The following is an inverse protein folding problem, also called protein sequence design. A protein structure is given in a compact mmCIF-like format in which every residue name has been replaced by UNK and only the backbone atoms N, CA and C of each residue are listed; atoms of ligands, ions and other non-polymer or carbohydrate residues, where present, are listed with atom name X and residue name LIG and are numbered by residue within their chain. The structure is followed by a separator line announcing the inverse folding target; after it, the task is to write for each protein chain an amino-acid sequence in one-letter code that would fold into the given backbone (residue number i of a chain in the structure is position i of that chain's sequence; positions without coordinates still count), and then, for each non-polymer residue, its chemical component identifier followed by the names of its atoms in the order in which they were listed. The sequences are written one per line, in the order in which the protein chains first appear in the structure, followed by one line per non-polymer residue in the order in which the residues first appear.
data_IF_746172372419
#
_entry.id   IF_746172372419
#
_cell.length_a   1.000
_cell.length_b   1.000
_cell.length_c   1.000
_cell.angle_alpha   90.00
_cell.angle_beta   90.00
_cell.angle_gamma   90.00
#
_symmetry.space_group_name_H-M   'P 1'
#
loop_
_entity.id
_entity.type
_entity.pdbx_description
1 polymer ?
#
# COMPACT_ATOMS: atom_id res chain seq x y z
N UNK A 1 -15.35 -0.61 26.56
CA UNK A 1 -15.41 -1.34 25.09
C UNK A 1 -15.26 0.33 24.44
N UNK A 2 -13.63 -0.08 23.80
CA UNK A 2 -12.66 0.37 23.27
C UNK A 2 -13.38 0.73 21.81
N UNK A 3 -13.90 1.45 21.75
CA UNK A 3 -13.84 2.60 20.14
C UNK A 3 -13.11 1.85 18.49
N UNK A 4 -14.18 1.39 18.25
CA UNK A 4 -14.38 1.12 16.43
C UNK A 4 -12.84 1.43 15.91
N UNK A 5 -11.67 0.12 15.66
CA UNK A 5 -10.72 0.21 14.86
C UNK A 5 -11.00 0.48 13.51
N UNK A 6 -11.69 1.90 13.47
CA UNK A 6 -11.90 2.24 12.00
C UNK A 6 -10.27 1.87 10.95
N UNK A 7 -10.44 1.44 9.85
CA UNK A 7 -9.37 1.39 8.74
C UNK A 7 -9.60 2.76 8.64
N UNK A 8 -8.61 3.45 8.99
CA UNK A 8 -8.24 5.27 7.90
C UNK A 8 -7.91 4.63 6.99
N UNK A 9 -7.92 5.16 5.50
CA UNK A 9 -7.39 5.81 4.53
C UNK A 9 -7.16 6.77 3.88
N UNK A 10 -5.93 7.19 3.54
CA UNK A 10 -6.24 8.50 2.10
C UNK A 10 -6.88 8.39 1.42
N UNK A 11 -7.24 9.48 0.90
CA UNK A 11 -9.06 9.61 0.08
C UNK A 11 -8.13 9.54 -1.68
N UNK A 12 -6.93 9.41 -1.84
CA UNK A 12 -6.44 9.46 -2.84
C UNK A 12 -4.73 9.19 -2.43
N UNK A 13 -4.17 8.13 -3.64
CA UNK A 13 -2.87 8.07 -3.59
C UNK A 13 -2.39 9.58 -3.80
N UNK A 14 -0.88 9.85 -2.73
CA UNK A 14 -0.22 10.90 -2.57
C UNK A 14 0.34 11.11 -3.73
N UNK A 15 1.19 12.75 -4.74
CA UNK A 15 2.39 12.50 -5.00
C UNK A 15 3.44 11.42 -5.22
N UNK A 16 3.97 10.97 -4.21
CA UNK A 16 5.37 9.85 -4.14
C UNK A 16 4.38 9.09 -4.15
N UNK A 17 3.65 8.33 -4.33
CA UNK A 17 2.79 7.15 -4.16
C UNK A 17 3.55 5.96 -4.66
N UNK A 18 4.34 4.96 -4.00
CA UNK A 18 4.72 3.72 -4.60
C UNK A 18 3.99 2.95 -5.92
N UNK A 19 2.45 3.13 -5.50
CA UNK A 19 2.01 2.57 -6.18
C UNK A 19 1.56 2.97 -7.81
N UNK A 20 1.82 4.30 -8.05
CA UNK A 20 1.71 5.12 -9.04
C UNK A 20 3.09 4.41 -10.10
N UNK A 21 2.45 4.95 -11.28
CA UNK A 21 2.69 4.21 -12.50
C UNK A 21 3.95 5.39 -12.82
N UNK A 22 3.78 7.05 -12.39
CA UNK A 22 4.30 7.90 -12.48
C UNK A 22 5.35 8.48 -11.35
N UNK A 23 5.50 7.73 -10.70
CA UNK A 23 6.63 7.90 -9.59
C UNK A 23 7.48 6.89 -9.43
N UNK A 24 8.51 7.45 -8.55
CA UNK A 24 9.73 6.47 -8.70
C UNK A 24 10.38 6.41 -7.07
N UNK A 25 11.13 5.41 -7.24
CA UNK A 25 12.00 5.40 -5.72
C UNK A 25 12.48 6.65 -4.72
N UNK A 26 13.09 7.29 -6.79
CA UNK A 26 13.92 8.71 -6.04
C UNK A 26 12.74 9.75 -5.35
N UNK A 27 11.17 9.58 -5.32
CA UNK A 27 10.54 10.57 -5.12
C UNK A 27 9.63 10.38 -4.32
N UNK A 28 10.15 9.32 -3.31
CA UNK A 28 9.82 8.75 -1.96
C UNK A 28 10.52 9.42 -0.69
N UNK A 29 9.82 10.13 0.26
CA UNK A 29 11.02 10.82 1.27
C UNK A 29 11.36 9.92 1.82
N UNK A 30 12.94 9.13 2.46
CA UNK A 30 13.54 8.65 2.65
C UNK A 30 13.70 6.93 2.70
N UNK A 31 13.14 6.94 0.64
CA UNK A 31 13.51 5.68 0.66
C UNK A 31 14.26 4.34 0.92
N UNK A 32 13.49 3.42 1.45
CA UNK A 32 14.64 2.66 1.74
C UNK A 32 13.99 1.16 1.43
N UNK A 33 14.82 0.55 0.54
CA UNK A 33 14.31 -0.54 -0.40
C UNK A 33 14.37 -1.93 0.28
N UNK A 34 14.98 -2.09 1.78
CA UNK A 34 14.58 -3.32 2.54
C UNK A 34 13.17 -3.49 2.76
N UNK A 35 12.85 -1.80 3.49
CA UNK A 35 11.33 -2.19 3.85
C UNK A 35 10.67 -2.00 2.99
N UNK A 36 10.58 -1.74 1.56
CA UNK A 36 10.08 -1.99 0.23
C UNK A 36 9.97 -3.75 -0.37
N UNK A 37 11.06 -4.28 0.61
CA UNK A 37 10.95 -5.66 0.18
C UNK A 37 10.07 -6.23 1.30
N UNK A 38 10.33 -5.96 2.46
CA UNK A 38 9.57 -6.65 3.33
C UNK A 38 7.89 -5.95 3.36
N UNK A 39 7.61 -4.85 2.83
CA UNK A 39 6.05 -4.68 2.79
C UNK A 39 5.29 -5.74 1.88
N UNK A 40 6.25 -6.61 1.12
CA UNK A 40 5.50 -7.77 -0.24
C UNK A 40 4.69 -8.83 1.19
N UNK A 41 5.06 -8.74 2.13
CA UNK A 41 4.11 -9.68 3.29
C UNK A 41 3.16 -9.11 3.51
N UNK A 42 2.54 -7.67 2.91
CA UNK A 42 1.01 -6.95 3.26
C UNK A 42 0.55 -7.44 2.22
N UNK A 43 0.88 -8.04 1.09
CA UNK A 43 0.63 -8.15 -0.59
C UNK A 43 0.11 -9.60 -0.36
N UNK A 44 -0.45 -9.80 -2.06
CA UNK A 44 -0.80 -11.00 -2.66
C UNK A 44 0.32 -11.33 -2.91
N UNK A 45 0.92 -12.82 -2.78
CA UNK A 45 1.93 -13.42 -3.66
C UNK A 45 1.55 -13.82 -5.05
N UNK A 46 2.51 -14.30 -5.93
CA UNK A 46 2.91 -14.24 -7.41
C UNK A 46 1.28 -15.15 -7.62
N UNK A 47 0.71 -15.75 -6.87
CA UNK A 47 -0.49 -16.92 -7.21
C UNK A 47 -1.70 -15.89 -7.11
N UNK A 48 -1.45 -14.20 -6.78
CA UNK A 48 -2.76 -14.05 -6.21
C UNK A 48 -3.26 -13.94 -5.12
N UNK A 49 -2.75 -15.03 -4.33
CA UNK A 49 -3.43 -15.69 -2.58
C UNK A 49 -2.63 -14.06 -2.02
N UNK A 50 -3.87 -14.08 -0.96
CA UNK A 50 -4.00 -12.65 -0.11
C UNK A 50 -2.81 -13.10 1.17
N UNK A 51 -2.22 -12.38 2.00
CA UNK A 51 -1.48 -12.83 3.10
C UNK A 51 -1.60 -13.07 4.11
N UNK A 52 -1.23 -13.89 4.91
CA UNK A 52 -1.43 -14.64 5.97
C UNK A 52 -2.04 -13.89 6.95
N UNK A 53 -3.23 -14.63 7.85
CA UNK A 53 -3.68 -14.01 8.91
C UNK A 53 -3.36 -13.61 9.77
N UNK A 54 -3.40 -11.90 10.18
CA UNK A 54 -2.28 -11.41 10.81
C UNK A 54 -1.41 -10.66 10.28
N UNK A 55 -1.35 -10.38 8.96
CA UNK A 55 -0.51 -9.39 8.52
C UNK A 55 -0.68 -8.14 8.44
N UNK A 56 0.89 -7.36 8.84
CA UNK A 56 0.14 -5.77 8.38
C UNK A 56 -0.43 -5.42 7.67
N UNK A 57 -1.15 -4.52 7.65
CA UNK A 57 -1.65 -3.02 6.75
C UNK A 57 -0.79 -2.85 6.18
N UNK A 58 -0.64 -2.37 4.54
CA UNK A 58 0.69 -1.63 3.67
C UNK A 58 -0.28 0.05 4.17
N UNK A 59 0.61 0.06 4.61
CA UNK A 59 1.14 1.22 5.87
C UNK A 59 1.40 2.98 4.59
N UNK A 60 0.74 3.66 4.74
CA UNK A 60 1.19 4.92 3.75
C UNK A 60 2.58 5.60 4.58
N UNK A 61 3.34 5.79 3.74
CA UNK A 61 4.36 6.58 3.86
C UNK A 61 4.74 8.19 4.44
N UNK A 62 2.80 8.80 4.16
CA UNK A 62 2.54 9.75 4.78
C UNK A 62 2.09 10.06 5.88
N UNK A 63 1.77 8.60 6.77
CA UNK A 63 1.23 8.56 7.99
C UNK A 63 2.24 8.89 8.93
N UNK A 64 2.14 9.23 10.36
CA UNK A 64 3.32 8.96 11.33
C UNK A 64 3.34 7.69 11.81
N UNK A 65 4.25 7.21 12.68
CA UNK A 65 4.80 6.40 13.36
C UNK A 65 3.57 6.20 14.45
N UNK A 66 3.25 5.09 14.50
CA UNK A 66 1.74 4.92 15.76
C UNK A 66 0.66 5.10 15.47
N UNK A 67 0.50 5.85 14.10
CA UNK A 67 -0.99 6.31 13.76
C UNK A 67 -1.04 6.26 11.97
N UNK A 68 -0.62 5.07 11.82
CA UNK A 68 -0.42 4.25 10.17
C UNK A 68 -1.97 4.67 9.56
N UNK A 69 -2.11 5.24 8.32
CA UNK A 69 -2.98 5.30 7.46
C UNK A 69 -2.89 3.97 6.41
N UNK A 70 -3.93 3.27 6.19
CA UNK A 70 -4.17 2.71 5.03
C UNK A 70 -4.02 3.22 3.90
N UNK A 71 -2.27 2.79 2.64
CA UNK A 71 -2.55 2.93 1.46
C UNK A 71 -3.55 3.02 0.60
N UNK A 72 -3.71 4.20 -0.11
CA UNK A 72 -4.82 4.73 -0.64
C UNK A 72 -4.79 3.83 -2.32
N UNK A 73 -3.23 3.57 -2.75
CA UNK A 73 -3.00 3.23 -3.92
C UNK A 73 -3.48 1.51 -3.63
N UNK A 74 -2.44 0.60 -2.75
CA UNK A 74 -2.73 -0.59 -2.30
C UNK A 74 -4.19 -1.19 -1.76
N UNK A 75 -5.01 -0.05 -1.53
CA UNK A 75 -6.10 -0.15 -1.29
C UNK A 75 -7.02 -0.33 -2.48
N UNK A 76 -7.19 0.21 -3.03
CA UNK A 76 -7.82 0.30 -4.78
C UNK A 76 -7.46 -0.66 -5.89
N UNK A 77 -6.33 -1.55 -5.48
CA UNK A 77 -5.39 -2.07 -6.62
C UNK A 77 -5.23 -4.03 -5.72
N UNK A 78 -4.87 -3.78 -4.40
CA UNK A 78 -4.64 -5.34 -3.85
C UNK A 78 -5.36 -5.76 -2.71
N UNK A 79 -5.94 -4.75 -1.85
CA UNK A 79 -6.26 -4.40 -0.27
C UNK A 79 -8.07 -5.39 -0.23
N UNK A 80 -8.39 -5.56 -1.01
CA UNK A 80 -9.37 -6.91 -0.87
C UNK A 80 -9.21 -8.17 -1.25
N UNK A 81 -7.93 -8.23 -1.51
CA UNK A 81 -7.30 -9.47 -1.25
C UNK A 81 -6.87 -9.88 0.07
N UNK A 82 -6.72 -8.50 1.17
CA UNK A 82 -6.60 -8.89 2.56
C UNK A 82 -6.76 -9.58 3.51
N UNK A 83 -6.97 -10.21 4.48
CA UNK A 83 -8.04 -10.56 5.25
C UNK A 83 -8.12 -9.78 6.30
N UNK A 84 -7.52 -9.02 7.09
CA UNK A 84 -8.19 -7.82 7.61
C UNK A 84 -9.15 -6.60 7.17
N UNK A 85 -8.73 -6.58 5.42
CA UNK A 85 -9.67 -5.59 4.89
C UNK A 85 -10.84 -6.19 4.62
N UNK A 86 -11.04 -7.38 4.10
CA UNK A 86 -12.14 -8.44 3.90
C UNK A 86 -12.81 -8.57 5.12
N UNK A 87 -12.36 -8.82 6.11
CA UNK A 87 -13.15 -8.58 7.17
C UNK A 87 -13.69 -7.66 7.97
N UNK A 88 -13.15 -6.27 7.99
CA UNK A 88 -13.35 -5.02 8.14
C UNK A 88 -14.67 -4.31 7.28
N UNK A 89 -14.43 -4.80 5.88
CA UNK A 89 -15.87 -4.62 5.03
C UNK A 89 -17.11 -5.61 5.28
N UNK A 90 -16.61 -7.13 5.87
CA UNK A 90 -17.78 -7.71 6.23
C UNK A 90 -18.92 -7.07 7.54
N UNK A 91 -17.81 -6.56 8.36
CA UNK A 91 -18.28 -5.88 9.77
C UNK A 91 -18.35 -4.45 9.69
N UNK A 92 -18.94 -3.72 8.28
CA UNK A 92 -19.11 -2.27 7.94
C UNK A 92 -18.61 -1.59 8.70
N UNK A 93 -17.37 -1.93 9.30
CA UNK A 93 -15.94 -0.93 9.47
C UNK A 93 -14.95 -0.19 8.47
N UNK A 94 -15.35 -0.81 7.09
CA UNK A 94 -14.84 0.21 6.22
C UNK A 94 -16.00 0.18 5.26
N UNK A 95 -16.02 1.22 4.72
CA UNK A 95 -16.98 0.83 3.34
C UNK A 95 -16.45 0.57 1.93
N UNK A 96 -17.16 -0.16 1.28
CA UNK A 96 -16.20 -0.89 0.44
C UNK A 96 -16.11 0.07 -0.69
N UNK A 97 -16.38 1.20 -1.20
CA UNK A 97 -15.86 1.98 -1.99
C UNK A 97 -14.49 2.86 -1.82
N UNK A 98 -13.45 2.48 -0.83
CA UNK A 98 -12.59 2.77 -0.10
C UNK A 98 -11.77 1.41 -1.05
N UNK A 99 -12.01 0.42 -1.95
CA UNK A 99 -11.50 -0.34 -2.13
C UNK A 99 -11.07 -0.01 -4.06
N UNK A 100 -12.02 1.32 -4.18
CA UNK A 100 -12.29 1.69 -5.77
C UNK A 100 -11.14 2.84 -5.70
N UNK A 101 -10.91 2.87 -6.94
CA UNK A 101 -9.56 4.04 -7.47
C UNK A 101 -11.33 5.37 -7.96
N UNK A 102 -10.38 6.58 -7.92
CA UNK A 102 -11.78 7.43 -8.45
C UNK A 102 -11.22 7.75 -10.04
N UNK A 103 -12.14 8.46 -10.41
CA UNK A 103 -12.10 8.87 -11.63
C UNK A 103 -10.84 9.86 -11.99
N UNK A 104 -9.95 10.31 -11.57
CA UNK A 104 -8.91 11.43 -11.62
C UNK A 104 -8.16 10.79 -10.88
N UNK A 105 -7.68 9.84 -10.42
CA UNK A 105 -6.68 8.91 -9.64
C UNK A 105 -5.66 9.04 -10.69
N UNK A 106 -4.36 9.05 -10.49
CA UNK A 106 -3.06 8.91 -11.37
C UNK A 106 -3.19 7.27 -11.70
N UNK A 107 -2.76 6.64 -13.02
CA UNK A 107 -2.38 5.58 -13.12
C UNK A 107 -1.79 4.27 -12.14
N UNK A 108 -2.37 3.63 -11.75
CA UNK A 108 -1.54 2.45 -10.86
C UNK A 108 -0.97 0.88 -11.19
N UNK A 109 0.25 0.38 -10.90
CA UNK A 109 0.32 -0.77 -10.88
C UNK A 109 -0.35 -1.85 -10.31
N UNK A 110 -0.62 -3.11 -10.92
CA UNK A 110 -1.81 -3.98 -10.61
C UNK A 110 -1.41 -4.71 -9.48
N UNK A 111 0.04 -5.02 -9.49
CA UNK A 111 0.39 -5.73 -8.47
C UNK A 111 1.60 -5.10 -7.59
N UNK A 112 1.73 -5.85 -6.21
CA UNK A 112 3.25 -4.98 -5.83
C UNK A 112 4.25 -5.83 -6.35
N UNK A 113 4.47 -6.73 -7.18
CA UNK A 113 5.69 -7.15 -7.42
C UNK A 113 6.11 -6.44 -8.76
N UNK A 114 5.15 -5.63 -9.88
CA UNK A 114 5.47 -4.50 -10.65
C UNK A 114 5.72 -3.07 -9.89
N UNK A 115 5.36 -2.84 -8.76
CA UNK A 115 5.84 -1.33 -7.71
C UNK A 115 7.10 -1.95 -7.58
N UNK A 116 7.28 -3.16 -7.14
CA UNK A 116 8.77 -3.34 -6.19
C UNK A 116 10.04 -3.70 -7.73
N UNK A 117 9.59 -4.49 -8.82
CA UNK A 117 10.62 -3.94 -9.89
C UNK A 117 10.78 -3.07 -10.09
N UNK A 118 9.85 -1.72 -10.66
CA UNK A 118 9.53 -0.23 -10.64
C UNK A 118 10.86 -0.25 -9.64
N UNK A 119 10.37 0.12 -8.03
CA UNK A 119 11.54 1.03 -7.15
C UNK A 119 12.79 -0.01 -7.23
N UNK A 120 13.12 -0.78 -7.07
CA UNK A 120 14.53 -1.50 -7.48
C UNK A 120 15.63 -0.94 -8.84
N UNK A 121 14.32 -1.26 -9.82
CA UNK A 121 15.41 -0.06 -10.76
C UNK A 121 15.30 1.28 -10.46
N UNK A 122 14.70 1.78 -9.75
CA UNK A 122 14.75 3.35 -9.93
C UNK A 122 15.56 3.70 -8.72
N UNK A 123 15.69 2.74 -7.66
CA UNK A 123 16.38 2.99 -6.50
C UNK A 123 17.75 3.47 -6.61
N UNK A 124 18.05 4.69 -5.93
CA UNK A 124 19.62 5.67 -6.15
C UNK A 124 20.39 4.20 -6.11
N UNK A 125 21.35 4.60 -6.80
CA UNK A 125 22.66 3.11 -6.79
C UNK A 125 23.71 3.82 -5.13
N UNK A 126 23.74 2.86 -4.69
CA UNK A 126 24.99 3.17 -3.42
C UNK A 126 26.19 3.39 -3.99
N UNK A 127 26.65 5.12 -4.25
CA UNK A 127 27.56 5.08 -4.94
C UNK A 127 28.40 5.07 -3.55
N UNK A 128 29.55 4.02 -3.74
CA UNK A 128 30.36 4.04 -2.72
C UNK A 128 31.42 5.13 -2.47
N UNK A 129 31.15 5.79 -0.95
CA UNK A 129 32.31 6.56 -0.70
C UNK A 129 33.59 6.03 -0.56
#
# INVERSE_FOLDING_TARGET
MSDTCTLTTLATPCASCPWRLDATAQDIPNFDLDLAEDLAATCPDERGMGPDIGASMFACHQSKEGRELACAGWMATVGHRHPGVRLAVAMRRLDPSALRSGAAWPSLHLNYQQVLEKLRATSPVDEPN
#
